data_IF_071941511932
#
_entry.id   IF_071941511932
#
_cell.length_a   1.000
_cell.length_b   1.000
_cell.length_c   1.000
_cell.angle_alpha   90.00
_cell.angle_beta   90.00
_cell.angle_gamma   90.00
#
_symmetry.space_group_name_H-M   'P 1'
#
loop_
_entity.id
_entity.type
_entity.pdbx_description
1 polymer ?
#
# COMPACT_ATOMS: atom_id res chain seq x y z
N UNK A 1 1.20 -23.98 -27.18
CA UNK A 1 2.12 -23.64 -26.24
C UNK A 1 2.18 -25.65 -25.37
N UNK A 2 3.62 -26.16 -25.49
CA UNK A 2 3.56 -27.32 -25.14
C UNK A 2 3.49 -27.59 -23.50
N UNK A 3 2.65 -28.18 -23.25
CA UNK A 3 2.31 -28.96 -21.47
C UNK A 3 2.91 -29.85 -21.27
N UNK A 4 4.64 -29.54 -21.27
CA UNK A 4 5.55 -30.93 -20.93
C UNK A 4 4.81 -30.67 -19.58
N UNK A 5 4.09 -32.15 -19.29
CA UNK A 5 3.82 -32.36 -18.10
C UNK A 5 4.87 -32.81 -17.38
N UNK A 6 5.45 -31.83 -16.17
CA UNK A 6 7.14 -32.26 -15.87
C UNK A 6 6.12 -33.71 -14.74
N UNK A 7 7.20 -34.28 -15.24
CA UNK A 7 7.19 -35.87 -14.33
C UNK A 7 7.42 -35.43 -13.21
N UNK A 8 6.66 -36.17 -12.24
CA UNK A 8 6.31 -35.84 -10.78
C UNK A 8 7.96 -36.64 -10.34
N UNK A 9 8.26 -36.29 -9.12
CA UNK A 9 9.45 -37.01 -8.28
C UNK A 9 9.82 -38.38 -7.97
N UNK A 10 8.37 -39.20 -8.46
CA UNK A 10 8.41 -40.33 -8.19
C UNK A 10 8.31 -41.20 -9.62
N UNK A 11 8.10 -40.72 -10.52
CA UNK A 11 8.17 -40.77 -11.99
C UNK A 11 9.71 -40.68 -12.52
N UNK A 12 10.28 -39.56 -12.06
CA UNK A 12 11.18 -39.12 -12.42
C UNK A 12 12.54 -40.37 -11.74
N UNK A 13 12.37 -40.70 -10.49
CA UNK A 13 12.86 -42.19 -9.67
C UNK A 13 12.61 -43.11 -10.39
N UNK A 14 11.32 -43.58 -10.96
CA UNK A 14 11.17 -45.10 -11.43
C UNK A 14 11.93 -44.96 -12.95
N UNK A 15 12.12 -43.54 -13.58
CA UNK A 15 12.89 -43.76 -14.93
C UNK A 15 14.07 -43.78 -14.73
N UNK A 16 15.04 -43.09 -14.09
CA UNK A 16 16.07 -43.20 -13.11
C UNK A 16 16.47 -44.73 -13.05
N UNK A 17 16.06 -45.29 -11.85
CA UNK A 17 15.81 -46.29 -11.38
C UNK A 17 16.11 -47.83 -12.53
N UNK A 18 15.31 -47.28 -13.63
CA UNK A 18 15.11 -48.23 -14.51
C UNK A 18 16.21 -48.29 -15.65
N UNK A 19 16.76 -46.86 -15.46
CA UNK A 19 18.25 -47.09 -16.64
C UNK A 19 19.53 -47.61 -15.93
N UNK A 20 19.20 -47.01 -14.52
CA UNK A 20 20.49 -47.99 -13.65
C UNK A 20 20.41 -49.11 -13.56
N UNK A 21 19.61 -49.80 -13.30
CA UNK A 21 18.75 -51.18 -13.28
C UNK A 21 19.33 -52.38 -14.45
N UNK A 22 18.99 -51.67 -15.76
CA UNK A 22 19.01 -52.43 -16.90
C UNK A 22 20.53 -53.05 -17.43
N UNK A 23 21.63 -52.03 -17.13
CA UNK A 23 22.84 -52.26 -17.53
C UNK A 23 23.50 -52.81 -16.19
N UNK A 24 23.09 -52.77 -15.11
CA UNK A 24 23.65 -53.19 -14.11
C UNK A 24 22.97 -55.52 -13.69
N UNK A 25 21.69 -55.42 -14.76
CA UNK A 25 21.44 -56.35 -14.34
C UNK A 25 22.13 -57.37 -15.84
N UNK A 26 22.39 -56.66 -17.09
CA UNK A 26 23.12 -57.34 -17.93
C UNK A 26 24.54 -57.90 -17.95
N UNK A 27 25.21 -57.15 -16.98
CA UNK A 27 26.63 -57.70 -16.61
C UNK A 27 26.58 -59.05 -15.65
N UNK A 28 24.91 -59.02 -14.33
CA UNK A 28 25.22 -60.25 -14.12
C UNK A 28 24.71 -61.38 -14.89
N UNK A 29 23.78 -61.35 -15.88
CA UNK A 29 24.03 -62.02 -16.77
C UNK A 29 24.82 -62.98 -17.77
N UNK A 30 26.04 -61.87 -18.14
CA UNK A 30 26.98 -61.92 -18.83
C UNK A 30 27.96 -62.46 -18.02
N UNK A 31 28.25 -62.76 -16.41
CA UNK A 31 28.87 -63.35 -15.38
C UNK A 31 28.62 -65.03 -15.18
N UNK A 32 27.09 -64.53 -14.76
CA UNK A 32 26.36 -66.25 -14.13
C UNK A 32 25.84 -66.76 -15.41
N UNK A 33 25.62 -66.35 -16.47
CA UNK A 33 24.79 -66.88 -17.42
C UNK A 33 23.81 -68.35 -17.19
N UNK A 34 23.01 -67.72 -16.36
CA UNK A 34 21.74 -67.84 -15.67
C UNK A 34 21.09 -66.79 -15.34
N UNK A 35 19.56 -67.08 -16.38
CA UNK A 35 18.86 -65.94 -16.48
C UNK A 35 18.12 -65.83 -15.36
N UNK A 36 17.64 -66.50 -14.47
CA UNK A 36 17.06 -66.18 -13.16
C UNK A 36 17.88 -65.45 -12.33
N UNK A 37 19.23 -65.67 -12.25
CA UNK A 37 19.76 -64.67 -11.07
C UNK A 37 19.79 -63.79 -12.01
N UNK A 38 19.77 -62.94 -13.47
CA UNK A 38 19.87 -62.01 -13.64
C UNK A 38 18.56 -60.91 -13.62
N UNK A 39 17.21 -61.93 -13.62
CA UNK A 39 15.63 -61.02 -13.51
C UNK A 39 15.99 -60.82 -11.88
N UNK A 40 16.43 -61.49 -10.78
CA UNK A 40 16.50 -61.26 -9.70
C UNK A 40 17.24 -60.41 -9.22
N UNK A 41 18.52 -60.27 -9.79
CA UNK A 41 19.44 -59.03 -10.02
C UNK A 41 18.97 -57.69 -10.57
N UNK A 42 18.02 -57.65 -11.22
CA UNK A 42 17.38 -56.29 -11.99
C UNK A 42 16.61 -56.05 -11.02
N UNK A 43 15.14 -57.06 -10.41
CA UNK A 43 14.20 -56.67 -9.09
C UNK A 43 15.11 -55.71 -8.32
N UNK A 44 15.88 -56.53 -7.86
CA UNK A 44 16.67 -55.69 -6.31
C UNK A 44 17.10 -54.53 -6.71
N UNK A 45 17.72 -54.16 -7.69
CA UNK A 45 18.19 -53.05 -7.96
C UNK A 45 18.11 -52.23 -8.57
N UNK A 46 16.38 -52.67 -9.08
CA UNK A 46 15.41 -51.21 -9.48
C UNK A 46 14.84 -50.90 -8.46
N UNK A 47 14.54 -52.01 -7.52
CA UNK A 47 13.44 -51.44 -6.00
C UNK A 47 14.64 -50.85 -5.72
N UNK A 48 16.00 -51.13 -5.22
CA UNK A 48 16.92 -50.70 -4.30
C UNK A 48 17.34 -48.84 -4.96
N UNK A 49 17.31 -48.95 -5.80
CA UNK A 49 17.28 -47.50 -6.95
C UNK A 49 16.27 -46.56 -7.04
N UNK A 50 15.31 -47.43 -6.81
CA UNK A 50 14.36 -46.36 -6.80
C UNK A 50 13.64 -45.55 -5.79
N UNK A 51 13.81 -46.69 -4.52
CA UNK A 51 13.51 -45.75 -3.08
C UNK A 51 15.05 -44.90 -2.60
N UNK A 52 16.16 -45.50 -3.39
CA UNK A 52 17.07 -44.50 -2.93
C UNK A 52 16.99 -42.60 -3.46
N UNK A 53 16.89 -42.88 -4.84
CA UNK A 53 16.56 -41.88 -5.53
C UNK A 53 15.43 -40.95 -5.23
N UNK A 54 14.06 -42.08 -4.82
CA UNK A 54 13.22 -41.04 -4.02
C UNK A 54 13.06 -40.17 -3.28
N UNK A 55 14.11 -41.01 -2.30
CA UNK A 55 14.26 -40.66 -0.62
C UNK A 55 15.31 -39.05 -1.34
N UNK A 56 16.18 -39.10 -2.03
CA UNK A 56 17.49 -38.02 -2.25
C UNK A 56 16.62 -36.97 -2.81
N UNK A 57 15.50 -37.36 -3.82
CA UNK A 57 14.87 -36.17 -4.57
C UNK A 57 13.72 -35.39 -3.19
N UNK A 58 12.96 -36.28 -2.92
CA UNK A 58 12.24 -35.87 -1.62
C UNK A 58 12.57 -35.21 -0.75
N UNK A 59 13.55 -35.13 -0.19
CA UNK A 59 14.75 -34.72 0.77
C UNK A 59 15.07 -33.15 0.25
N UNK A 60 15.37 -33.32 -1.18
CA UNK A 60 15.98 -32.42 -2.17
C UNK A 60 14.48 -31.29 -1.84
N UNK A 61 13.43 -31.75 -2.95
CA UNK A 61 13.09 -30.97 -2.85
C UNK A 61 11.91 -29.93 -1.85
N UNK A 62 12.22 -30.88 -0.67
CA UNK A 62 11.47 -30.33 0.90
C UNK A 62 12.50 -29.10 1.36
N UNK A 63 13.49 -29.37 0.78
CA UNK A 63 14.90 -28.65 1.52
C UNK A 63 14.87 -27.12 0.75
N UNK A 64 14.59 -26.95 -0.60
CA UNK A 64 14.62 -25.80 -1.43
C UNK A 64 12.75 -25.39 -1.12
N UNK A 65 11.63 -26.26 -1.38
CA UNK A 65 10.59 -25.25 -0.51
C UNK A 65 10.95 -24.45 0.42
N UNK A 66 11.36 -25.38 1.76
CA UNK A 66 11.37 -25.15 3.06
C UNK A 66 12.35 -23.51 2.61
N UNK A 67 12.86 -23.34 2.28
CA UNK A 67 14.04 -22.03 1.99
C UNK A 67 13.19 -20.86 1.50
N UNK A 68 12.55 -21.30 -0.02
CA UNK A 68 11.45 -20.25 -0.79
C UNK A 68 10.50 -20.08 0.62
N UNK A 69 10.26 -20.44 1.29
CA UNK A 69 8.97 -20.53 2.01
C UNK A 69 9.65 -19.12 3.24
N UNK A 70 11.07 -19.39 3.58
CA UNK A 70 12.02 -18.90 4.49
C UNK A 70 11.97 -17.17 4.34
N UNK A 71 12.12 -17.41 2.67
CA UNK A 71 12.30 -15.68 2.17
C UNK A 71 10.41 -15.15 1.86
N UNK A 72 9.41 -16.11 1.68
CA UNK A 72 8.69 -15.18 1.61
C UNK A 72 8.13 -15.15 2.72
N UNK A 73 8.05 -15.81 4.11
CA UNK A 73 7.38 -15.40 5.03
C UNK A 73 8.72 -14.18 6.25
N UNK A 74 9.88 -14.24 5.72
CA UNK A 74 10.40 -13.10 6.75
C UNK A 74 10.10 -12.09 7.19
N UNK A 75 8.81 -11.41 6.71
CA UNK A 75 8.86 -10.41 6.39
C UNK A 75 7.23 -10.00 7.54
N UNK A 76 6.88 -10.64 8.00
CA UNK A 76 6.04 -11.18 9.38
C UNK A 76 6.34 -11.82 10.44
N UNK A 77 7.76 -11.37 11.33
CA UNK A 77 7.86 -12.45 12.16
C UNK A 77 6.21 -12.43 13.52
N UNK A 78 6.04 -13.26 13.20
CA UNK A 78 4.61 -13.90 14.54
C UNK A 78 4.53 -15.19 14.35
N UNK A 79 4.65 -15.52 15.88
CA UNK A 79 4.24 -16.83 16.25
C UNK A 79 2.94 -18.08 15.44
N UNK A 80 2.87 -17.28 14.62
CA UNK A 80 1.92 -17.79 13.38
C UNK A 80 3.20 -19.30 12.24
N UNK A 81 4.29 -18.34 12.18
CA UNK A 81 5.09 -19.32 11.68
C UNK A 81 5.75 -20.86 11.90
N UNK A 82 6.00 -20.88 13.23
CA UNK A 82 5.98 -22.07 13.44
C UNK A 82 4.81 -23.33 13.27
N UNK A 83 3.76 -22.78 13.59
CA UNK A 83 2.77 -23.67 13.04
C UNK A 83 2.93 -23.77 11.59
N UNK A 84 2.73 -23.21 10.75
CA UNK A 84 3.06 -23.43 9.34
C UNK A 84 4.08 -24.05 8.53
N UNK A 85 5.16 -24.02 9.31
CA UNK A 85 6.54 -24.75 8.51
C UNK A 85 6.17 -26.24 9.51
N UNK A 86 5.53 -26.65 10.33
CA UNK A 86 5.41 -27.53 11.04
C UNK A 86 4.16 -28.44 10.92
N UNK A 87 3.00 -28.04 9.68
CA UNK A 87 1.77 -28.69 9.45
C UNK A 87 1.50 -28.64 7.81
N UNK A 88 2.07 -27.58 7.66
CA UNK A 88 1.22 -27.09 6.10
C UNK A 88 2.42 -27.33 5.23
N UNK A 89 3.49 -26.95 5.22
CA UNK A 89 4.79 -26.94 4.20
C UNK A 89 4.72 -28.82 4.27
N UNK A 90 4.93 -29.90 4.84
CA UNK A 90 4.95 -31.22 4.56
C UNK A 90 4.36 -31.37 3.42
N UNK A 91 3.21 -31.15 2.80
CA UNK A 91 2.59 -31.66 2.31
C UNK A 91 2.38 -31.43 0.70
N UNK A 92 2.80 -30.04 0.22
CA UNK A 92 3.06 -28.98 -0.66
C UNK A 92 3.65 -29.47 -1.39
N UNK A 93 2.90 -30.12 -2.67
CA UNK A 93 4.02 -30.17 -4.51
C UNK A 93 4.73 -28.77 -4.87
N UNK A 94 5.82 -28.80 -5.59
CA UNK A 94 6.32 -28.15 -6.17
C UNK A 94 5.32 -26.98 -7.06
N UNK A 95 4.33 -27.74 -7.43
CA UNK A 95 2.77 -26.56 -8.12
C UNK A 95 1.94 -25.75 -7.05
N UNK A 96 1.77 -26.38 -5.87
CA UNK A 96 1.16 -25.40 -4.87
C UNK A 96 2.86 -23.94 -4.40
N UNK A 97 3.96 -24.74 -4.53
CA UNK A 97 4.66 -23.25 -4.12
C UNK A 97 4.64 -22.30 -5.23
N UNK A 98 4.73 -22.85 -6.66
CA UNK A 98 4.73 -22.21 -7.44
C UNK A 98 3.55 -20.85 -7.14
N UNK A 99 1.84 -21.33 -7.13
CA UNK A 99 1.03 -20.99 -7.09
C UNK A 99 1.02 -19.75 -6.18
N UNK A 100 1.31 -20.20 -4.51
CA UNK A 100 1.54 -19.47 -3.17
C UNK A 100 3.08 -18.00 -3.83
N UNK A 101 3.92 -18.48 -4.59
CA UNK A 101 4.83 -17.44 -4.94
C UNK A 101 4.45 -16.54 -6.29
N UNK A 102 3.29 -17.01 -7.08
CA UNK A 102 2.99 -15.78 -7.79
C UNK A 102 1.65 -14.89 -7.06
N UNK A 103 0.92 -15.74 -5.57
CA UNK A 103 0.33 -14.99 -5.41
C UNK A 103 0.91 -13.68 -4.60
N UNK A 104 2.10 -14.28 -3.39
CA UNK A 104 3.21 -13.60 -3.05
C UNK A 104 3.08 -12.39 -3.27
N UNK A 105 3.63 -12.91 -5.08
CA UNK A 105 4.88 -11.50 -5.65
C UNK A 105 3.56 -10.42 -6.38
N UNK A 106 2.12 -10.81 -6.88
CA UNK A 106 1.37 -10.24 -6.75
C UNK A 106 1.15 -8.98 -5.84
N UNK A 107 0.70 -9.32 -4.77
CA UNK A 107 0.56 -9.21 -3.55
C UNK A 107 1.42 -7.88 -2.75
N UNK A 108 2.75 -8.48 -2.83
CA UNK A 108 3.94 -7.72 -3.13
C UNK A 108 3.80 -6.22 -3.71
N UNK A 109 3.62 -6.90 -5.38
CA UNK A 109 3.89 -5.87 -6.03
C UNK A 109 2.72 -4.53 -5.90
N UNK A 110 1.92 -5.43 -5.60
CA UNK A 110 0.50 -4.04 -5.32
C UNK A 110 0.99 -3.05 -3.82
N UNK A 111 1.46 -3.80 -2.93
CA UNK A 111 2.07 -2.72 -2.18
C UNK A 111 3.16 -2.10 -2.15
N UNK A 112 3.93 -2.33 -3.19
CA UNK A 112 5.22 -1.59 -3.68
C UNK A 112 4.62 -0.09 -4.35
N UNK A 113 3.57 -0.66 -4.93
CA UNK A 113 3.06 0.57 -5.71
C UNK A 113 2.32 1.56 -5.19
N UNK A 114 1.33 0.45 -3.93
CA UNK A 114 0.57 1.80 -3.00
C UNK A 114 1.70 2.68 -2.59
N UNK A 115 2.72 1.99 -2.07
CA UNK A 115 4.27 2.74 -1.20
C UNK A 115 4.32 3.95 -2.24
N UNK A 116 4.80 3.37 -3.11
CA UNK A 116 5.56 4.50 -4.08
C UNK A 116 3.76 5.69 -4.69
N UNK A 117 2.75 5.29 -4.91
CA UNK A 117 1.88 6.14 -4.68
C UNK A 117 2.21 7.23 -3.67
N UNK A 118 2.26 6.83 -2.44
CA UNK A 118 1.85 7.74 -1.29
C UNK A 118 3.33 8.20 -1.14
N UNK A 119 4.32 8.07 -1.72
CA UNK A 119 5.75 8.87 -1.67
C UNK A 119 5.78 10.14 -2.66
N UNK A 120 4.78 9.44 -3.93
CA UNK A 120 4.78 10.41 -5.15
C UNK A 120 3.79 11.48 -4.50
N UNK A 121 2.48 11.39 -3.59
CA UNK A 121 1.74 12.26 -2.98
C UNK A 121 2.25 12.80 -2.26
N UNK A 122 3.14 12.61 -1.37
CA UNK A 122 4.05 13.27 -0.62
C UNK A 122 5.11 14.13 -1.03
N UNK A 123 5.70 14.01 -2.09
CA UNK A 123 7.21 14.70 -2.46
C UNK A 123 5.88 16.04 -3.02
N UNK A 124 4.61 15.34 -4.19
CA UNK A 124 3.90 16.53 -4.86
C UNK A 124 3.39 17.43 -3.40
N UNK A 125 3.21 17.29 -2.58
CA UNK A 125 2.13 17.80 -1.46
C UNK A 125 3.76 18.68 -0.89
N UNK A 126 4.36 18.19 -0.34
CA UNK A 126 5.98 19.55 0.04
C UNK A 126 6.23 20.09 -0.79
N UNK A 127 6.08 19.78 -1.87
CA UNK A 127 6.07 20.80 -3.63
C UNK A 127 5.61 21.82 -3.53
N UNK A 128 3.97 21.52 -3.35
CA UNK A 128 2.95 22.34 -3.30
C UNK A 128 2.82 23.33 -2.21
N UNK A 129 3.09 22.87 -0.98
CA UNK A 129 3.25 23.49 -0.09
C UNK A 129 4.56 24.66 0.31
N UNK A 130 5.92 24.20 -0.42
CA UNK A 130 7.07 25.09 -0.64
C UNK A 130 6.62 26.32 -1.62
N UNK A 131 5.79 26.05 -2.32
CA UNK A 131 5.61 27.43 -3.54
C UNK A 131 4.23 28.02 -3.03
N UNK A 132 3.83 27.69 -1.86
CA UNK A 132 2.71 28.45 -1.19
C UNK A 132 2.97 29.07 -0.50
N UNK A 133 3.98 28.72 0.69
CA UNK A 133 4.88 29.61 1.44
C UNK A 133 5.68 30.75 0.79
N UNK A 134 6.31 30.06 -0.07
CA UNK A 134 7.57 31.07 -1.02
C UNK A 134 6.92 32.47 -1.66
N UNK A 135 5.67 32.52 -1.77
CA UNK A 135 4.88 33.72 -2.63
C UNK A 135 4.72 34.38 -1.47
N UNK A 136 3.85 34.07 -0.42
CA UNK A 136 3.90 35.12 0.75
C UNK A 136 5.26 35.89 1.23
N UNK A 137 5.97 35.01 1.58
CA UNK A 137 7.36 35.02 2.62
C UNK A 137 7.69 36.53 1.64
N UNK A 138 8.15 36.11 0.22
CA UNK A 138 8.50 37.16 -1.39
C UNK A 138 7.45 38.69 -0.90
N UNK A 139 6.28 38.44 -0.80
CA UNK A 139 6.04 39.48 -0.86
C UNK A 139 5.57 40.49 0.29
N UNK A 140 5.90 39.65 1.17
CA UNK A 140 6.37 40.25 2.54
C UNK A 140 7.88 40.86 2.52
N UNK A 141 8.73 40.31 2.16
CA UNK A 141 9.95 40.67 2.13
C UNK A 141 9.66 41.93 1.34
N UNK A 142 9.22 41.99 -0.16
CA UNK A 142 9.42 43.12 -0.55
C UNK A 142 8.58 44.23 -0.50
N UNK A 143 7.50 44.32 0.44
CA UNK A 143 6.65 45.12 1.37
C UNK A 143 7.90 46.05 2.13
N UNK A 144 8.22 45.20 2.76
CA UNK A 144 9.42 45.73 4.06
C UNK A 144 10.84 46.04 3.43
N UNK A 145 11.39 45.59 2.45
CA UNK A 145 12.78 45.98 1.30
C UNK A 145 12.09 47.37 1.09
N UNK A 146 10.74 47.48 0.14
CA UNK A 146 10.52 48.95 -0.02
C UNK A 146 10.00 50.09 0.93
N UNK A 147 10.10 49.43 2.06
CA UNK A 147 9.60 50.27 3.05
C UNK A 147 11.25 50.95 3.81
N UNK A 148 11.90 49.86 3.88
CA UNK A 148 13.24 50.47 4.55
C UNK A 148 13.85 51.34 3.35
N UNK A 149 13.87 51.12 2.25
CA UNK A 149 14.72 51.69 0.86
C UNK A 149 14.18 53.35 0.26
N UNK A 150 12.51 53.17 0.90
CA UNK A 150 12.23 54.17 0.27
C UNK A 150 11.97 55.62 1.30
N UNK A 151 12.38 56.80 0.99
CA UNK A 151 12.11 57.79 1.63
C UNK A 151 10.18 57.62 1.99
N UNK A 152 10.18 57.52 3.39
CA UNK A 152 9.28 57.45 4.47
C UNK A 152 8.40 58.76 4.11
N UNK A 153 8.00 59.59 3.31
CA UNK A 153 7.68 60.80 3.38
C UNK A 153 5.86 60.82 2.58
N UNK A 154 5.61 59.51 2.57
CA UNK A 154 4.88 59.53 2.48
C UNK A 154 3.79 58.08 3.25
N UNK A 155 3.20 58.82 4.17
CA UNK A 155 2.57 58.07 5.55
C UNK A 155 1.10 57.22 4.32
N UNK A 156 0.36 57.56 3.70
CA UNK A 156 -0.52 56.37 3.27
C UNK A 156 -0.18 55.47 1.92
N UNK A 157 1.38 55.62 1.47
CA UNK A 157 1.66 54.08 1.18
C UNK A 157 2.63 53.53 2.21
N UNK A 158 3.02 54.43 3.02
CA UNK A 158 3.63 53.30 3.98
C UNK A 158 2.65 52.03 4.82
N UNK A 159 1.51 53.00 5.23
CA UNK A 159 0.58 52.28 5.65
C UNK A 159 -0.40 51.26 4.88
N UNK A 160 -0.45 51.06 3.46
CA UNK A 160 -0.62 50.19 2.17
C UNK A 160 0.38 49.31 2.93
N UNK A 161 1.45 49.20 1.93
CA UNK A 161 2.59 48.33 2.50
C UNK A 161 2.50 47.45 3.75
N UNK A 162 2.36 48.01 4.72
CA UNK A 162 1.65 47.28 6.17
C UNK A 162 0.97 46.21 6.08
N UNK A 163 -0.39 46.96 5.68
CA UNK A 163 -1.42 46.15 5.68
C UNK A 163 -1.50 45.33 4.92
N UNK A 164 -0.59 44.84 3.80
CA UNK A 164 -0.41 44.27 2.58
C UNK A 164 0.57 43.19 2.76
N UNK A 165 1.81 43.69 3.92
CA UNK A 165 2.70 42.51 4.65
C UNK A 165 2.03 41.34 5.76
N UNK A 166 0.74 42.30 6.51
CA UNK A 166 -0.20 41.85 7.11
C UNK A 166 -0.94 40.81 6.77
N UNK A 167 -1.76 41.35 5.63
CA UNK A 167 -2.12 39.92 4.81
C UNK A 167 -1.60 38.60 4.48
N UNK A 168 -0.48 39.11 4.14
CA UNK A 168 0.12 38.10 3.44
C UNK A 168 0.47 37.29 5.34
N UNK A 169 0.87 37.83 5.90
CA UNK A 169 1.41 36.87 7.64
C UNK A 169 0.24 36.13 7.90
N UNK A 170 -1.30 36.75 7.88
CA UNK A 170 -2.44 36.24 7.61
C UNK A 170 -3.01 34.75 7.08
N UNK A 171 -2.16 34.59 5.91
CA UNK A 171 -2.49 33.70 4.97
C UNK A 171 -1.14 32.44 5.08
N UNK A 172 -0.18 32.99 5.84
CA UNK A 172 0.47 32.37 6.62
C UNK A 172 0.63 31.39 7.62
N UNK A 173 -0.26 32.25 8.55
CA UNK A 173 -1.06 31.78 9.55
C UNK A 173 -1.91 30.17 8.91
N UNK A 174 -2.94 30.87 8.50
CA UNK A 174 -3.82 29.65 7.32
C UNK A 174 -3.27 28.85 7.27
N UNK A 175 -2.30 28.56 6.33
CA UNK A 175 -1.35 27.46 5.34
C UNK A 175 -0.55 26.66 6.79
N UNK A 176 0.00 27.35 7.86
CA UNK A 176 0.63 26.26 9.09
C UNK A 176 -0.72 25.82 9.97
N UNK A 177 -1.73 25.94 9.78
CA UNK A 177 -2.80 26.09 10.28
C UNK A 177 -3.87 24.49 9.64
N UNK A 178 -3.43 24.29 8.34
CA UNK A 178 -4.08 23.63 7.30
C UNK A 178 -3.32 22.71 7.14
N UNK A 179 -1.51 23.13 8.04
CA UNK A 179 -0.77 21.79 7.90
C UNK A 179 -0.83 21.03 9.23
N UNK A 180 -1.04 21.64 10.23
CA UNK A 180 -1.10 21.25 11.53
C UNK A 180 -2.97 20.04 11.77
N UNK A 181 -3.71 20.46 11.05
CA UNK A 181 -5.02 19.61 10.63
C UNK A 181 -5.07 18.29 9.79
N UNK A 182 -3.84 18.43 8.81
CA UNK A 182 -3.52 17.20 7.84
C UNK A 182 -2.28 16.04 8.77
N UNK A 183 -1.71 16.79 9.46
CA UNK A 183 -1.16 15.99 10.54
C UNK A 183 -2.15 15.38 11.08
N UNK A 184 -2.64 15.87 12.09
CA UNK A 184 -4.06 15.18 13.01
C UNK A 184 -4.62 14.33 12.35
N UNK A 185 -4.73 14.44 11.12
CA UNK A 185 -5.93 13.67 10.21
C UNK A 185 -4.70 12.17 10.37
N UNK A 186 -3.44 12.41 9.29
CA UNK A 186 -2.26 11.35 9.73
C UNK A 186 -1.80 10.74 10.65
N UNK A 187 -1.87 11.19 11.93
CA UNK A 187 -1.40 10.78 13.04
C UNK A 187 -2.98 9.69 13.75
N UNK A 188 -3.66 9.56 12.99
CA UNK A 188 -4.71 8.32 13.46
C UNK A 188 -5.54 8.50 15.07
N UNK A 189 -5.22 9.74 15.45
CA UNK A 189 -5.35 10.59 16.57
C UNK A 189 -7.03 11.02 17.02
N UNK A 190 -7.11 11.51 16.20
CA UNK A 190 -8.93 12.32 16.35
C UNK A 190 -10.31 11.44 16.39
N UNK A 191 -10.05 10.82 17.27
CA UNK A 191 -11.94 10.08 18.02
C UNK A 191 -12.91 11.22 17.13
N UNK A 192 -13.85 10.40 16.25
CA UNK A 192 -14.92 11.28 16.03
C UNK A 192 -16.08 11.55 17.48
N UNK A 193 -16.53 12.55 17.65
CA UNK A 193 -17.47 12.69 18.10
C UNK A 193 -18.78 13.02 17.66
N UNK A 194 -19.44 11.68 17.22
CA UNK A 194 -20.53 11.12 16.54
C UNK A 194 -22.11 11.72 17.69
N UNK A 195 -22.53 12.83 16.86
CA UNK A 195 -23.85 12.93 17.60
C UNK A 195 -25.07 13.08 16.28
N UNK A 196 -26.06 12.79 17.27
CA UNK A 196 -27.80 12.93 15.95
C UNK A 196 -27.53 14.47 16.03
N UNK A 197 -28.07 15.28 14.66
CA UNK A 197 -28.52 16.32 14.31
C UNK A 197 -29.13 16.55 12.93
N UNK A 198 -30.05 17.54 12.57
CA UNK A 198 -30.62 17.74 11.46
C UNK A 198 -29.51 18.72 10.49
N UNK A 199 -29.19 17.95 9.45
CA UNK A 199 -28.10 18.68 8.60
C UNK A 199 -28.45 19.97 7.97
N UNK A 200 -30.18 20.38 7.61
CA UNK A 200 -30.62 21.66 7.09
C UNK A 200 -30.01 22.55 8.08
N UNK A 201 -30.12 22.56 9.27
CA UNK A 201 -29.70 23.86 10.30
C UNK A 201 -28.62 24.15 10.67
N UNK A 202 -27.73 22.71 10.23
CA UNK A 202 -26.07 23.31 10.34
C UNK A 202 -25.80 23.99 8.97
N UNK A 203 -26.08 23.83 7.86
CA UNK A 203 -26.29 24.42 6.19
C UNK A 203 -26.14 25.77 6.57
N UNK A 204 -27.49 25.95 7.32
CA UNK A 204 -28.16 27.09 7.72
C UNK A 204 -27.45 28.00 8.13
N UNK A 205 -26.88 27.39 9.52
CA UNK A 205 -25.78 28.16 10.32
C UNK A 205 -24.21 28.40 9.73
N UNK A 206 -24.32 27.75 8.62
CA UNK A 206 -22.90 27.60 7.79
C UNK A 206 -23.18 28.82 6.83
N UNK A 207 -24.32 28.87 5.94
CA UNK A 207 -25.01 29.69 5.21
C UNK A 207 -24.55 31.12 6.15
N UNK A 208 -25.32 31.35 6.96
CA UNK A 208 -25.13 32.43 7.84
C UNK A 208 -23.52 33.37 7.97
N UNK A 209 -22.88 32.41 8.76
CA UNK A 209 -21.19 32.63 9.20
C UNK A 209 -21.12 33.02 7.91
N UNK A 210 -20.89 32.89 6.58
CA UNK A 210 -20.79 33.34 5.22
C UNK A 210 -21.31 34.20 4.83
N UNK A 211 -22.23 34.88 5.40
CA UNK A 211 -23.25 35.97 5.05
C UNK A 211 -21.94 36.72 4.05
N UNK A 212 -21.56 38.24 4.78
CA UNK A 212 -20.40 38.86 4.66
C UNK A 212 -19.70 38.76 3.70
N UNK A 213 -18.61 37.49 3.40
CA UNK A 213 -18.34 37.04 2.41
C UNK A 213 -18.81 36.32 0.93
N UNK A 214 -20.01 36.22 1.03
CA UNK A 214 -20.42 35.63 0.31
C UNK A 214 -21.55 36.43 -0.48
N UNK A 215 -21.48 37.68 0.32
CA UNK A 215 -22.67 39.27 0.27
C UNK A 215 -21.57 39.71 -1.22
N UNK A 216 -20.02 40.01 -0.35
CA UNK A 216 -18.86 40.54 -0.98
C UNK A 216 -18.71 40.01 -2.93
N UNK A 217 -18.64 38.93 -2.96
CA UNK A 217 -18.75 38.40 -4.29
C UNK A 217 -19.90 38.24 -4.66
N UNK A 218 -21.07 38.67 -4.38
CA UNK A 218 -22.81 38.52 -4.82
C UNK A 218 -22.95 36.85 -5.12
N UNK A 219 -22.47 35.98 -4.41
CA UNK A 219 -23.00 35.01 -4.21
C UNK A 219 -24.69 34.56 -3.74
N UNK A 220 -25.43 33.82 -4.33
CA UNK A 220 -26.35 33.62 -3.21
C UNK A 220 -26.52 32.09 -2.48
N UNK A 221 -26.54 31.67 -1.80
CA UNK A 221 -26.29 30.25 -1.08
C UNK A 221 -27.78 30.10 -0.64
N UNK A 222 -28.56 29.16 -1.14
CA UNK A 222 -29.84 28.67 -1.13
C UNK A 222 -29.58 26.94 -1.19
N UNK A 223 -30.56 26.31 -0.59
CA UNK A 223 -31.01 25.21 -0.20
C UNK A 223 -32.13 25.11 -1.41
N UNK A 224 -31.74 23.61 -1.74
CA UNK A 224 -32.31 23.09 -3.61
C UNK A 224 -34.18 23.03 -3.06
N UNK A 225 -34.54 23.47 -3.83
CA UNK A 225 -36.62 23.56 -3.55
C UNK A 225 -36.43 21.89 -3.44
N UNK A 226 -37.54 21.42 -2.43
CA UNK A 226 -37.55 19.45 -2.69
C UNK A 226 -36.27 19.18 -1.56
N UNK A 227 -35.77 19.66 -1.15
CA UNK A 227 -34.56 19.55 -0.20
C UNK A 227 -34.72 20.15 1.54
N UNK A 228 -35.89 20.69 1.46
CA UNK A 228 -36.14 21.69 2.46
C UNK A 228 -36.67 21.04 4.27
N UNK A 229 -36.89 19.82 3.96
CA UNK A 229 -37.48 18.88 5.42
C UNK A 229 -36.24 18.56 5.71
N UNK A 230 -36.50 18.01 7.22
CA UNK A 230 -35.01 17.74 8.46
C UNK A 230 -34.77 16.25 8.14
N UNK A 231 -33.52 16.06 7.93
CA UNK A 231 -32.53 15.46 7.70
C UNK A 231 -31.62 14.73 8.75
N UNK A 232 -32.24 14.03 9.89
CA UNK A 232 -31.64 14.03 10.81
C UNK A 232 -30.63 12.63 10.57
N UNK A 233 -28.93 13.41 10.97
CA UNK A 233 -27.75 12.34 10.63
C UNK A 233 -26.98 11.87 11.65
N UNK A 234 -26.11 10.48 11.89
CA UNK A 234 -25.28 10.64 12.77
C UNK A 234 -23.59 10.91 12.55
N UNK A 235 -23.42 11.81 12.72
CA UNK A 235 -22.09 12.11 12.31
C UNK A 235 -21.66 13.11 13.47
N UNK A 236 -20.15 13.56 13.36
CA UNK A 236 -19.27 14.55 13.75
C UNK A 236 -20.31 16.00 13.39
N UNK A 237 -20.67 16.45 14.41
CA UNK A 237 -21.39 17.78 13.77
C UNK A 237 -20.23 18.78 13.01
N UNK A 238 -19.23 19.43 14.01
CA UNK A 238 -18.57 19.99 13.62
C UNK A 238 -17.30 19.55 12.84
N UNK A 239 -16.76 18.55 12.19
CA UNK A 239 -16.00 17.95 11.44
C UNK A 239 -17.05 18.04 10.26
N UNK A 240 -18.32 18.07 10.25
CA UNK A 240 -19.33 18.20 9.00
C UNK A 240 -19.46 19.78 8.97
N UNK A 241 -19.54 20.34 9.80
CA UNK A 241 -19.52 21.94 9.34
C UNK A 241 -18.24 22.34 8.39
N UNK A 242 -17.09 21.72 8.95
CA UNK A 242 -15.98 22.41 8.38
C UNK A 242 -16.12 22.02 7.09
N UNK A 243 -16.26 20.81 6.89
CA UNK A 243 -16.44 20.49 5.26
C UNK A 243 -17.28 20.77 4.80
N UNK A 244 -18.53 22.01 5.03
CA UNK A 244 -19.53 22.82 4.27
C UNK A 244 -19.15 23.39 4.04
N UNK A 245 -17.95 24.44 4.54
CA UNK A 245 -17.41 25.52 4.76
C UNK A 245 -16.39 25.29 3.90
N UNK A 246 -15.72 24.42 4.10
CA UNK A 246 -14.47 24.34 2.57
C UNK A 246 -15.09 24.45 1.28
N UNK A 247 -16.21 23.45 1.13
CA UNK A 247 -17.04 23.47 0.00
C UNK A 247 -17.43 24.79 -0.45
N UNK A 248 -18.29 25.68 0.43
CA UNK A 248 -19.04 26.95 -0.19
C UNK A 248 -17.29 27.86 -0.39
N UNK A 249 -16.59 27.76 0.54
CA UNK A 249 -15.62 28.88 0.59
C UNK A 249 -15.22 28.52 -1.08
N UNK A 250 -14.39 27.50 -1.19
CA UNK A 250 -13.78 26.86 -2.54
C UNK A 250 -14.62 27.22 -3.76
N UNK A 251 -16.42 27.35 -3.43
CA UNK A 251 -17.19 27.66 -4.49
C UNK A 251 -17.62 28.74 -4.64
N UNK A 252 -16.89 30.09 -4.32
CA UNK A 252 -16.85 31.66 -3.93
C UNK A 252 -15.39 31.78 -4.36
#
# INVERSE_FOLDING_TARGET
>A
MFTTKNLSPKQLSAFTALIVSIPASLIFLIVEKDFLIGIIAFIIMFIGSYFLISFVLEWFIYRKIKLIYKFIYQTKASKKEETYYKYILPKKGIDDVKEDVEKWAAQRSKEIELLRKNESFRKEFLQNLSHEFKTPIFAIQGYIDTLLNGELNNNEVNKKFLQKAAANVERMINLVNDLDEISKLESDEQPLNKTHFVIQDLIKEVFESLYIKTEEFKIKTVIKKGCEQPITVYADKEKIRQVIINIVLNAT
#
